data_IF_917284412963
#
_entry.id   IF_917284412963
#
_cell.length_a   1.000
_cell.length_b   1.000
_cell.length_c   1.000
_cell.angle_alpha   90.00
_cell.angle_beta   90.00
_cell.angle_gamma   90.00
#
_symmetry.space_group_name_H-M   'P 1'
#
loop_
_entity.id
_entity.type
_entity.pdbx_description
1 polymer ?
#
# COMPACT_ATOMS: atom_id res chain seq x y z
N UNK A 1 30.82 9.55 -47.76
CA UNK A 1 30.38 9.62 -46.51
C UNK A 1 29.01 8.08 -46.66
N UNK A 2 29.76 7.17 -46.74
CA UNK A 2 28.18 6.31 -46.22
C UNK A 2 27.94 5.92 -44.63
N UNK A 3 27.09 6.11 -44.36
CA UNK A 3 26.37 6.21 -43.09
C UNK A 3 26.66 4.66 -42.86
N UNK A 4 26.94 4.12 -41.73
CA UNK A 4 26.73 2.68 -41.27
C UNK A 4 25.73 2.38 -40.38
N UNK A 5 24.28 1.78 -40.78
CA UNK A 5 23.74 1.34 -40.01
C UNK A 5 23.85 0.75 -39.40
N UNK A 6 24.46 0.91 -37.69
CA UNK A 6 24.66 -0.17 -36.85
C UNK A 6 23.09 -0.71 -36.77
N UNK A 7 22.87 -1.59 -37.39
CA UNK A 7 21.65 -2.31 -36.77
C UNK A 7 21.48 -2.86 -34.90
N UNK A 8 20.77 -2.53 -34.12
CA UNK A 8 20.62 -2.20 -32.92
C UNK A 8 20.02 -4.41 -33.00
N UNK A 9 20.62 -5.11 -32.09
CA UNK A 9 20.84 -6.56 -31.89
C UNK A 9 19.07 -6.72 -31.80
N UNK A 10 18.25 -7.88 -32.18
CA UNK A 10 16.94 -7.63 -31.52
C UNK A 10 16.69 -8.16 -30.09
N UNK A 11 16.05 -7.57 -29.25
CA UNK A 11 15.78 -8.37 -28.25
C UNK A 11 15.27 -9.83 -28.19
N UNK A 12 15.99 -10.50 -26.97
CA UNK A 12 15.99 -11.86 -27.05
C UNK A 12 14.43 -12.41 -26.65
N UNK A 13 13.61 -13.14 -26.99
CA UNK A 13 12.22 -13.59 -26.58
C UNK A 13 11.63 -12.97 -25.40
N UNK A 14 11.13 -12.55 -24.72
CA UNK A 14 10.57 -12.04 -23.34
C UNK A 14 9.98 -13.74 -22.93
N UNK A 15 10.70 -14.02 -21.57
CA UNK A 15 10.25 -15.33 -21.21
C UNK A 15 8.90 -15.70 -21.25
N UNK A 16 8.31 -16.40 -21.44
CA UNK A 16 7.09 -16.77 -21.14
C UNK A 16 6.33 -16.60 -20.31
N UNK A 17 5.74 -15.54 -20.14
CA UNK A 17 5.14 -15.26 -19.20
C UNK A 17 4.25 -16.40 -18.42
N UNK A 18 4.43 -17.08 -17.51
CA UNK A 18 3.54 -18.14 -16.64
C UNK A 18 2.18 -17.93 -16.93
N UNK A 19 1.77 -18.55 -17.05
CA UNK A 19 -0.05 -18.41 -17.86
C UNK A 19 -0.93 -18.09 -17.05
N UNK A 20 -2.00 -17.17 -17.68
CA UNK A 20 -2.27 -16.09 -16.62
C UNK A 20 -3.17 -16.64 -15.27
N UNK A 21 -2.45 -16.22 -14.47
CA UNK A 21 -3.05 -16.23 -12.76
C UNK A 21 -4.70 -16.33 -12.85
N UNK A 22 -5.40 -17.07 -12.48
CA UNK A 22 -6.46 -17.01 -12.11
C UNK A 22 -7.01 -15.63 -11.72
N UNK A 23 -7.88 -15.24 -12.54
CA UNK A 23 -8.49 -13.59 -12.15
C UNK A 23 -9.46 -13.93 -10.79
N UNK A 24 -8.19 -13.99 -9.63
CA UNK A 24 -8.91 -13.31 -8.56
C UNK A 24 -9.79 -12.20 -8.31
N UNK A 25 -10.52 -11.95 -7.94
CA UNK A 25 -11.20 -10.09 -8.05
C UNK A 25 -10.60 -9.76 -6.73
N UNK A 26 -10.15 -8.69 -7.32
CA UNK A 26 -9.75 -8.31 -6.12
C UNK A 26 -10.79 -8.15 -4.67
N UNK A 27 -10.40 -8.91 -3.20
CA UNK A 27 -11.47 -8.30 -2.67
C UNK A 27 -10.40 -7.43 -1.12
N UNK A 28 -11.18 -6.80 -1.20
CA UNK A 28 -10.56 -5.59 -0.20
C UNK A 28 -9.68 -5.95 0.83
N UNK A 29 -8.76 -5.78 1.70
CA UNK A 29 -8.16 -6.01 2.73
C UNK A 29 -8.97 -5.34 4.02
N UNK A 30 -8.80 -6.24 5.35
CA UNK A 30 -9.84 -5.92 6.11
C UNK A 30 -8.63 -5.89 7.09
N UNK A 31 -7.46 -4.52 7.07
CA UNK A 31 -6.83 -4.57 8.61
C UNK A 31 -7.54 -4.40 9.95
N UNK A 32 -8.55 -3.96 9.86
CA UNK A 32 -9.38 -3.54 11.15
C UNK A 32 -9.80 -4.47 11.64
N UNK A 33 -10.08 -5.97 11.29
CA UNK A 33 -10.35 -6.99 11.86
C UNK A 33 -9.46 -7.91 12.26
N UNK A 34 -7.88 -7.33 11.83
CA UNK A 34 -6.59 -8.12 11.96
C UNK A 34 -6.37 -8.50 13.74
N UNK A 35 -5.45 -9.09 14.40
CA UNK A 35 -5.36 -8.93 16.02
C UNK A 35 -4.15 -7.81 16.23
N UNK A 36 -3.79 -7.32 15.24
CA UNK A 36 -2.25 -6.35 15.79
C UNK A 36 -3.00 -5.06 15.53
N UNK A 37 -4.10 -5.08 14.26
CA UNK A 37 -4.97 -3.96 14.56
C UNK A 37 -5.64 -3.21 15.88
N UNK A 38 -6.23 -4.84 16.60
CA UNK A 38 -7.00 -4.82 17.57
C UNK A 38 -5.89 -4.07 18.79
N UNK A 39 -4.66 -4.92 18.90
CA UNK A 39 -3.83 -4.76 19.67
C UNK A 39 -3.39 -3.13 20.08
N UNK A 40 -2.73 -2.75 19.15
CA UNK A 40 -2.25 -1.31 18.68
C UNK A 40 -4.10 -0.55 19.03
N UNK A 41 -4.57 -0.55 18.75
CA UNK A 41 -6.04 0.56 18.88
C UNK A 41 -6.64 -0.03 20.51
N UNK A 42 -6.27 -0.65 21.26
CA UNK A 42 -6.11 -0.91 23.00
C UNK A 42 -5.34 -0.59 23.55
N UNK A 43 -3.98 -0.44 22.93
CA UNK A 43 -2.86 0.00 23.82
C UNK A 43 -1.81 0.94 23.83
N UNK A 44 -2.42 1.72 22.32
CA UNK A 44 -1.23 2.99 21.79
C UNK A 44 -1.19 3.83 22.98
N UNK A 45 -2.47 4.69 22.96
CA UNK A 45 -2.19 5.63 24.19
C UNK A 45 -1.52 5.12 25.76
N UNK A 46 -2.18 4.24 26.08
CA UNK A 46 -1.46 4.17 27.49
C UNK A 46 0.08 3.42 27.48
N UNK A 47 0.72 3.07 26.15
CA UNK A 47 1.97 2.47 25.70
C UNK A 47 2.63 3.97 26.06
N UNK A 48 2.29 5.16 24.96
CA UNK A 48 2.53 6.47 24.97
C UNK A 48 3.11 7.02 26.35
N UNK A 49 1.64 6.82 26.89
CA UNK A 49 1.49 7.56 28.37
C UNK A 49 2.87 6.83 29.14
N UNK A 50 2.82 6.02 29.05
CA UNK A 50 4.31 4.94 30.32
C UNK A 50 5.64 5.26 29.28
N UNK A 51 6.08 6.15 28.12
CA UNK A 51 6.96 5.84 27.51
C UNK A 51 7.33 7.27 27.77
N UNK A 52 6.68 8.13 28.06
CA UNK A 52 7.02 9.34 28.28
C UNK A 52 6.99 10.05 30.04
N UNK A 53 6.55 9.39 30.70
CA UNK A 53 6.30 9.00 32.50
C UNK A 53 8.17 8.40 32.16
N UNK A 54 8.49 7.37 32.16
CA UNK A 54 9.88 6.93 31.66
C UNK A 54 10.74 7.35 31.30
N UNK A 55 10.92 9.11 30.76
CA UNK A 55 11.39 10.43 29.87
C UNK A 55 12.41 10.08 28.85
N UNK A 56 11.74 8.82 28.17
CA UNK A 56 12.08 8.25 26.69
C UNK A 56 10.63 7.86 25.72
N UNK A 57 10.37 9.41 25.84
CA UNK A 57 9.34 9.51 24.22
C UNK A 57 9.41 8.81 22.97
N UNK A 58 8.59 8.25 22.76
CA UNK A 58 8.54 7.86 21.21
C UNK A 58 8.79 8.98 20.21
N UNK A 59 9.93 8.99 18.91
CA UNK A 59 9.86 9.64 18.31
C UNK A 59 8.50 10.08 17.52
N UNK A 60 8.06 11.30 17.40
CA UNK A 60 6.98 11.46 16.69
C UNK A 60 6.34 10.72 15.33
N UNK A 61 7.06 10.67 14.43
CA UNK A 61 6.66 9.79 13.59
C UNK A 61 6.81 8.15 13.37
N UNK A 62 6.92 7.77 14.60
CA UNK A 62 6.57 6.39 15.28
C UNK A 62 5.28 6.00 15.95
N UNK A 63 4.45 7.34 16.46
CA UNK A 63 3.73 8.09 16.91
C UNK A 63 2.59 8.32 15.19
N UNK A 64 2.84 8.58 14.96
CA UNK A 64 2.32 9.22 13.41
C UNK A 64 2.01 7.64 12.45
N UNK A 65 2.79 7.31 12.52
CA UNK A 65 2.49 5.77 11.71
C UNK A 65 1.63 5.02 12.29
N UNK A 66 1.61 4.67 13.52
CA UNK A 66 0.89 3.73 14.33
C UNK A 66 -0.75 4.42 14.18
N UNK A 67 -0.88 5.63 14.61
CA UNK A 67 -2.25 6.91 14.28
C UNK A 67 -3.01 6.15 12.86
N UNK A 68 -1.88 6.47 11.76
CA UNK A 68 -1.84 6.14 10.52
C UNK A 68 -2.61 4.63 10.14
N UNK A 69 -1.97 3.54 10.78
CA UNK A 69 -2.39 2.32 10.73
C UNK A 69 -3.41 2.43 11.63
N UNK A 70 -4.20 2.77 12.38
CA UNK A 70 -5.49 2.51 12.99
C UNK A 70 -6.71 2.68 11.71
N UNK A 71 -6.35 3.86 11.38
CA UNK A 71 -7.16 4.58 9.87
C UNK A 71 -7.30 3.37 9.05
N UNK A 72 -6.63 2.57 8.57
CA UNK A 72 -6.28 1.55 7.25
C UNK A 72 -7.88 0.55 7.72
N UNK A 73 -8.44 0.20 6.75
CA UNK A 73 -9.81 -0.51 6.27
C UNK A 73 -10.73 0.02 7.48
N UNK A 74 -10.90 1.73 7.11
CA UNK A 74 -11.76 2.43 7.63
C UNK A 74 -12.32 3.68 6.26
N UNK A 75 -13.33 3.26 6.20
CA UNK A 75 -13.16 3.66 4.89
C UNK A 75 -13.65 5.42 4.75
N UNK A 76 -13.62 5.61 5.81
CA UNK A 76 -13.92 7.36 5.78
C UNK A 76 -12.50 7.97 5.55
N UNK A 77 -11.67 7.33 5.81
CA UNK A 77 -10.51 7.79 6.07
C UNK A 77 -9.66 7.91 4.64
N UNK A 78 -9.83 6.75 3.81
CA UNK A 78 -9.05 6.32 2.59
C UNK A 78 -9.77 5.67 1.16
N UNK A 79 -10.95 6.15 0.92
CA UNK A 79 -11.47 5.72 -0.55
C UNK A 79 -11.33 6.23 -1.33
N UNK A 80 -10.53 5.64 -2.60
CA UNK A 80 -9.78 5.91 -3.40
C UNK A 80 -11.12 5.84 -4.91
N UNK A 81 -11.61 6.56 -5.15
CA UNK A 81 -11.95 7.08 -6.58
C UNK A 81 -11.24 7.23 -7.76
N UNK A 82 -11.27 6.01 -8.61
CA UNK A 82 -10.62 6.42 -9.58
C UNK A 82 -11.22 5.97 -10.84
N UNK A 83 -11.09 6.50 -11.99
CA UNK A 83 -11.91 6.51 -13.36
C UNK A 83 -10.80 6.78 -14.73
N UNK A 84 -11.33 6.06 -15.38
CA UNK A 84 -10.52 6.12 -16.84
C UNK A 84 -10.94 6.98 -17.49
N UNK A 85 -9.39 7.90 -18.00
CA UNK A 85 -9.66 8.83 -18.99
C UNK A 85 -9.50 8.45 -20.39
N UNK A 86 -9.69 7.46 -21.09
CA UNK A 86 -10.05 7.17 -21.98
C UNK A 86 -11.57 6.84 -22.25
N UNK A 87 -12.06 6.11 -21.27
CA UNK A 87 -13.56 5.44 -21.52
C UNK A 87 -14.13 5.88 -20.88
N UNK A 88 -14.16 6.91 -19.60
CA UNK A 88 -15.01 7.72 -18.68
C UNK A 88 -15.69 6.84 -17.57
N UNK A 89 -15.29 5.18 -17.55
CA UNK A 89 -15.75 4.91 -16.56
C UNK A 89 -14.88 4.53 -15.47
N UNK A 90 -15.55 4.43 -14.11
CA UNK A 90 -14.43 4.90 -12.93
C UNK A 90 -14.97 3.17 -12.09
N UNK A 91 -14.64 3.13 -11.14
CA UNK A 91 -14.81 2.62 -9.46
C UNK A 91 -14.85 3.93 -8.53
N UNK A 92 -16.46 4.25 -8.61
CA UNK A 92 -16.75 4.76 -7.15
C UNK A 92 -17.28 4.20 -6.72
#
# INVERSE_FOLDING_TARGET
MVAAFCGFPARPSLRPHAGPAPRRRYERRRPEKTPLHKIISENLASWLEWRDEAERPVPGYVEEELRGYLECGILCFGFGRALCTGCGQGFV
#
